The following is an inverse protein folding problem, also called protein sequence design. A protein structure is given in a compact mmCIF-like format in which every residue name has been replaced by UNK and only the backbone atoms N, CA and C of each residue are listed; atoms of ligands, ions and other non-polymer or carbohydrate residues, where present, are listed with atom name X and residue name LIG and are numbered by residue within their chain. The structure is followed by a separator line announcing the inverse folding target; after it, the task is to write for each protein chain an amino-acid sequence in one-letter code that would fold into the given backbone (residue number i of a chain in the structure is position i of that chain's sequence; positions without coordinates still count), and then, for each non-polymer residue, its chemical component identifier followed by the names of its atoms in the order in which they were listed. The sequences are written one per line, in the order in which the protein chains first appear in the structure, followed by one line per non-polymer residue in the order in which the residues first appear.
data_IF_750408437512
#
_entry.id   IF_750408437512
#
_cell.length_a   1.000
_cell.length_b   1.000
_cell.length_c   1.000
_cell.angle_alpha   90.00
_cell.angle_beta   90.00
_cell.angle_gamma   90.00
#
_symmetry.space_group_name_H-M   'P 1'
#
loop_
_entity.id
_entity.type
_entity.pdbx_description
1 polymer ?
#
# COMPACT_ATOMS: atom_id res chain seq x y z
N UNK A 1 -3.07 -27.60 2.44
CA UNK A 1 -4.33 -26.72 2.24
C UNK A 1 -3.91 -25.99 1.28
N UNK A 2 -4.20 -25.91 -0.16
CA UNK A 2 -4.10 -24.50 -1.09
C UNK A 2 -4.79 -23.68 -1.10
N UNK A 3 -5.48 -23.02 -0.20
CA UNK A 3 -6.00 -21.99 0.02
C UNK A 3 -5.16 -21.23 0.75
N UNK A 4 -5.24 -21.63 2.24
CA UNK A 4 -4.10 -21.24 3.11
C UNK A 4 -2.76 -20.78 2.74
N UNK A 5 -2.01 -20.95 1.83
CA UNK A 5 -1.06 -20.95 1.07
C UNK A 5 -1.27 -19.62 0.51
N UNK A 6 -2.01 -19.71 -0.52
CA UNK A 6 -2.21 -18.71 -1.33
C UNK A 6 -2.99 -17.14 -0.52
N UNK A 7 -3.48 -17.10 0.74
CA UNK A 7 -3.62 -16.27 1.60
C UNK A 7 -2.63 -15.49 2.03
N UNK A 8 -1.56 -17.02 2.93
CA UNK A 8 -0.38 -15.84 3.08
C UNK A 8 0.37 -15.55 2.54
N UNK A 9 0.31 -15.82 0.93
CA UNK A 9 1.07 -15.03 -0.22
C UNK A 9 0.47 -13.59 -0.45
N UNK A 10 -0.56 -13.60 -0.45
CA UNK A 10 -1.86 -12.41 -0.81
C UNK A 10 -1.09 -11.50 0.23
N UNK A 11 -0.65 -11.56 1.65
CA UNK A 11 -0.38 -10.38 2.78
C UNK A 11 1.02 -10.02 3.04
N UNK A 12 2.07 -11.13 2.38
CA UNK A 12 2.93 -10.92 2.06
C UNK A 12 3.43 -9.68 1.19
N UNK A 13 2.61 -10.76 -0.19
CA UNK A 13 3.04 -9.47 -1.19
C UNK A 13 2.21 -8.22 -0.95
N UNK A 14 1.33 -7.95 -0.36
CA UNK A 14 0.85 -6.64 0.03
C UNK A 14 1.44 -5.77 1.08
N UNK A 15 2.00 -6.24 2.08
CA UNK A 15 3.41 -5.89 2.86
C UNK A 15 4.91 -5.53 2.52
N UNK A 16 5.02 -6.73 1.46
CA UNK A 16 6.25 -6.09 0.47
C UNK A 16 5.99 -4.58 -0.45
N UNK A 17 5.02 -4.96 -1.13
CA UNK A 17 4.11 -3.00 -1.83
C UNK A 17 4.59 -2.44 -1.40
N UNK A 18 3.84 -2.44 0.17
CA UNK A 18 3.62 -1.14 1.09
C UNK A 18 4.82 -0.76 1.37
N UNK A 19 6.21 -1.71 1.64
CA UNK A 19 7.05 -1.55 2.29
C UNK A 19 8.11 -0.98 0.78
N UNK A 20 8.00 -1.39 -0.01
CA UNK A 20 8.80 -0.98 -1.61
C UNK A 20 8.50 0.66 -1.61
N UNK A 21 6.82 0.71 -1.87
CA UNK A 21 6.05 2.35 -1.60
C UNK A 21 6.94 2.82 -0.66
N UNK A 22 6.78 2.85 0.57
CA UNK A 22 7.47 3.59 1.87
C UNK A 22 8.88 3.62 1.61
N UNK A 23 9.69 3.03 0.88
CA UNK A 23 11.41 2.58 1.06
C UNK A 23 11.81 4.06 0.28
N UNK A 24 13.38 4.36 0.65
CA UNK A 24 13.67 5.75 0.66
C UNK A 24 13.87 5.91 -1.05
N UNK A 25 14.01 4.91 -2.21
CA UNK A 25 14.32 5.73 -3.50
C UNK A 25 13.15 6.07 -3.86
N UNK A 26 11.95 5.53 -3.76
CA UNK A 26 10.75 5.50 -4.37
C UNK A 26 10.09 7.11 -3.95
N UNK A 27 10.20 7.14 -2.25
CA UNK A 27 10.07 8.35 -1.57
C UNK A 27 10.79 9.64 -2.31
N UNK A 28 11.97 9.54 -2.36
CA UNK A 28 12.50 10.35 -3.05
C UNK A 28 12.22 10.87 -4.74
N UNK A 29 11.40 9.96 -5.30
CA UNK A 29 11.07 10.81 -6.82
C UNK A 29 10.18 11.45 -6.50
N UNK A 30 9.41 11.33 -5.35
CA UNK A 30 8.20 11.99 -4.98
C UNK A 30 8.91 13.71 -4.09
N UNK A 31 9.89 13.12 -3.36
CA UNK A 31 10.59 14.28 -2.68
C UNK A 31 11.20 15.31 -3.51
N UNK A 32 10.32 15.79 -4.00
CA UNK A 32 10.89 17.26 -5.16
C UNK A 32 9.92 18.68 -4.21
N UNK A 33 10.39 19.51 -4.84
CA UNK A 33 9.61 21.26 -3.84
C UNK A 33 8.73 21.59 -4.98
N UNK A 34 8.31 20.79 -6.12
CA UNK A 34 7.01 20.46 -6.27
C UNK A 34 5.63 20.81 -5.57
N UNK A 35 4.88 22.14 -4.97
CA UNK A 35 3.56 21.55 -4.70
C UNK A 35 2.19 21.65 -5.54
N UNK A 36 1.39 20.78 -5.13
CA UNK A 36 0.00 20.42 -5.86
C UNK A 36 -1.10 20.93 -5.31
N UNK A 37 -1.89 22.29 -5.99
CA UNK A 37 -2.25 22.89 -4.86
C UNK A 37 -2.37 23.50 -3.94
N UNK A 38 -0.51 23.87 -3.40
CA UNK A 38 -0.25 24.58 -2.40
C UNK A 38 0.37 23.53 -1.52
N UNK A 39 0.13 22.23 -1.70
CA UNK A 39 0.16 20.95 -0.78
C UNK A 39 1.72 20.13 -1.67
N UNK A 40 2.75 19.76 -1.03
CA UNK A 40 3.92 19.32 -1.33
C UNK A 40 3.60 17.83 -1.79
N UNK A 41 4.13 17.47 -2.55
CA UNK A 41 3.86 16.41 -3.39
C UNK A 41 4.02 15.05 -2.94
N UNK A 42 5.35 15.39 -1.80
CA UNK A 42 5.31 13.32 -0.95
C UNK A 42 3.94 13.58 0.17
N UNK A 43 4.00 15.16 0.55
CA UNK A 43 2.93 14.53 1.37
C UNK A 43 1.14 13.66 0.70
N UNK A 44 1.28 14.36 -0.21
CA UNK A 44 -0.08 13.81 -1.32
C UNK A 44 0.57 12.14 -1.44
N UNK A 45 1.76 11.98 -1.86
CA UNK A 45 2.24 10.29 -1.91
C UNK A 45 2.13 9.74 -0.88
N UNK A 46 2.47 9.80 -0.04
CA UNK A 46 2.29 9.26 1.93
C UNK A 46 0.95 9.06 2.27
N UNK A 47 -0.40 10.13 1.82
CA UNK A 47 -0.88 9.72 2.30
C UNK A 47 -2.07 9.21 1.23
N UNK A 48 -1.90 8.97 -0.09
CA UNK A 48 -2.09 7.99 -1.23
C UNK A 48 -1.59 6.53 -1.02
N UNK A 49 -0.21 6.47 -0.43
CA UNK A 49 -0.08 4.82 -0.17
C UNK A 49 -0.61 4.62 1.32
N UNK A 50 -0.70 5.17 2.15
CA UNK A 50 -1.73 4.96 3.23
C UNK A 50 -2.94 4.73 3.22
N UNK A 51 -3.73 5.10 2.41
CA UNK A 51 -5.09 5.04 1.69
C UNK A 51 -5.06 3.57 1.24
N UNK A 52 -4.32 3.25 -0.07
CA UNK A 52 -3.86 2.55 -0.27
C UNK A 52 -3.69 1.03 0.33
N UNK A 53 -3.09 1.53 1.44
CA UNK A 53 -2.51 0.10 2.20
C UNK A 53 -3.82 -0.38 2.94
N UNK A 54 -4.77 0.92 3.57
CA UNK A 54 -5.92 0.47 4.44
C UNK A 54 -7.11 -0.41 3.46
N UNK A 55 -7.37 0.41 2.13
CA UNK A 55 -8.68 -0.52 1.62
C UNK A 55 -7.67 -1.99 1.17
N UNK A 56 -6.44 -1.81 0.95
CA UNK A 56 -6.00 -3.58 0.22
C UNK A 56 -6.10 -4.49 1.45
N UNK A 57 -5.90 -4.07 2.58
CA UNK A 57 -5.98 -4.49 3.62
C UNK A 57 -7.96 -4.34 4.42
N UNK A 58 -8.19 -4.11 4.28
CA UNK A 58 -9.52 -3.93 4.03
C UNK A 58 -10.41 -4.98 2.67
N UNK A 59 -10.09 -4.82 1.79
CA UNK A 59 -10.50 -5.44 0.56
C UNK A 59 -10.18 -6.91 1.05
N UNK A 60 -8.47 -7.36 1.29
CA UNK A 60 -7.85 -8.71 1.53
C UNK A 60 -8.64 -9.09 2.47
N UNK A 61 -9.18 -8.66 3.53
CA UNK A 61 -9.63 -8.99 4.60
C UNK A 61 -10.84 -9.67 4.48
N UNK A 62 -11.93 -8.74 3.77
CA UNK A 62 -13.18 -9.26 2.95
C UNK A 62 -13.47 -10.27 2.39
N UNK A 63 -12.39 -10.16 1.26
CA UNK A 63 -12.42 -11.40 0.61
C UNK A 63 -12.10 -12.77 1.12
N UNK A 64 -11.43 -12.52 2.34
CA UNK A 64 -11.01 -14.05 2.69
C UNK A 64 -11.99 -14.44 4.00
N UNK A 65 -12.68 -13.53 4.65
CA UNK A 65 -13.90 -13.95 5.48
C UNK A 65 -14.57 -13.78 4.55
N UNK A 66 -14.74 -13.63 3.54
CA UNK A 66 -16.42 -14.04 2.68
C UNK A 66 -16.48 -15.33 2.40
N UNK A 67 -15.07 -16.03 2.20
CA UNK A 67 -15.38 -17.42 1.69
C UNK A 67 -14.71 -18.55 2.57
N UNK A 68 -15.17 -18.24 3.92
CA UNK A 68 -15.54 -18.88 5.22
C UNK A 68 -17.25 -18.92 4.92
#
# INVERSE_FOLDING_TARGET
MPALEKRRKLWALLGILIFLLLNFPLLQIFNRDTLLAGIPVLILYLHAVWILAIVGLYVLSRLLTYRE
#
